data_IF_552481469123
#
_entry.id   IF_552481469123
#
_cell.length_a   1.000
_cell.length_b   1.000
_cell.length_c   1.000
_cell.angle_alpha   90.00
_cell.angle_beta   90.00
_cell.angle_gamma   90.00
#
_symmetry.space_group_name_H-M   'P 1'
#
loop_
_entity.id
_entity.type
_entity.pdbx_description
1 polymer ?
#
# COMPACT_ATOMS: atom_id res chain seq x y z
N UNK A 1 -0.60 -18.20 8.91
CA UNK A 1 0.75 -18.67 8.86
C UNK A 1 2.00 -17.28 9.13
N UNK A 2 2.96 -17.39 9.33
CA UNK A 2 3.30 -16.17 9.48
C UNK A 2 3.89 -15.84 7.76
N UNK A 3 4.65 -14.32 8.11
CA UNK A 3 4.84 -13.82 6.72
C UNK A 3 6.60 -15.15 5.89
N UNK A 4 6.76 -15.90 6.79
CA UNK A 4 8.30 -16.23 5.98
C UNK A 4 7.44 -17.45 5.49
N UNK A 5 6.67 -18.10 6.38
CA UNK A 5 6.69 -19.83 6.03
C UNK A 5 5.32 -19.51 4.32
N UNK A 6 4.82 -18.14 4.63
CA UNK A 6 3.43 -17.94 3.49
C UNK A 6 4.57 -17.74 2.51
N UNK A 7 5.71 -16.92 2.51
CA UNK A 7 6.63 -16.57 1.47
C UNK A 7 7.46 -17.88 0.79
N UNK A 8 7.77 -18.87 1.79
CA UNK A 8 8.38 -20.03 1.36
C UNK A 8 7.57 -21.10 0.56
N UNK A 9 6.17 -20.94 0.99
CA UNK A 9 5.03 -21.61 0.14
C UNK A 9 5.46 -21.30 -1.15
N UNK A 10 4.97 -20.04 -1.36
CA UNK A 10 4.61 -19.35 -2.87
C UNK A 10 6.21 -19.82 -3.44
N UNK A 11 7.37 -19.51 -2.92
CA UNK A 11 8.43 -19.47 -3.96
C UNK A 11 8.61 -21.33 -4.40
N UNK A 12 8.27 -22.00 -3.67
CA UNK A 12 8.42 -23.54 -3.96
C UNK A 12 7.57 -23.83 -4.92
N UNK A 13 6.41 -22.90 -5.19
CA UNK A 13 5.08 -23.21 -6.32
C UNK A 13 5.47 -22.39 -7.15
N UNK A 14 6.09 -21.25 -7.46
CA UNK A 14 5.89 -20.36 -8.41
C UNK A 14 7.49 -20.68 -9.00
N UNK A 15 8.75 -20.89 -8.25
CA UNK A 15 9.70 -20.86 -9.03
C UNK A 15 10.47 -18.92 -8.50
N UNK A 16 9.79 -18.45 -7.96
CA UNK A 16 9.89 -16.94 -7.48
C UNK A 16 11.13 -17.30 -6.69
N UNK A 17 12.39 -16.51 -6.74
CA UNK A 17 13.02 -16.16 -5.37
C UNK A 17 13.42 -14.73 -5.26
N UNK A 18 14.56 -14.55 -4.17
CA UNK A 18 14.52 -13.71 -3.98
C UNK A 18 14.13 -12.82 -2.89
N UNK A 19 14.11 -11.52 -2.47
CA UNK A 19 13.34 -10.86 -0.94
C UNK A 19 12.17 -10.48 -1.08
N UNK A 20 11.52 -10.43 0.42
CA UNK A 20 10.22 -9.64 0.07
C UNK A 20 10.07 -8.91 1.58
N UNK A 21 9.50 -8.10 1.51
CA UNK A 21 9.36 -7.47 2.68
C UNK A 21 7.43 -7.62 3.08
N UNK A 22 7.46 -7.08 4.08
CA UNK A 22 6.48 -8.02 5.23
C UNK A 22 5.57 -6.66 6.18
N UNK A 23 4.46 -6.26 5.90
CA UNK A 23 4.00 -5.12 6.53
C UNK A 23 2.49 -4.98 6.60
N UNK A 24 2.02 -4.48 7.23
CA UNK A 24 0.05 -4.00 7.69
C UNK A 24 -0.04 -3.04 6.59
N UNK A 25 -1.27 -2.57 6.47
CA UNK A 25 -1.78 -1.57 5.56
C UNK A 25 -1.77 -0.26 7.12
N UNK A 26 -1.36 0.65 6.45
CA UNK A 26 -1.62 2.06 7.81
C UNK A 26 -2.19 2.13 8.74
N UNK A 27 -4.00 1.72 8.17
CA UNK A 27 -5.20 2.13 8.82
C UNK A 27 -5.96 0.91 8.10
N UNK A 28 -7.08 0.56 9.34
CA UNK A 28 -7.52 -0.79 9.14
C UNK A 28 -6.82 -2.20 8.87
N UNK A 29 -5.97 -2.47 9.52
CA UNK A 29 -5.12 -3.32 8.50
C UNK A 29 -6.17 -4.32 7.85
N UNK A 30 -6.61 -5.20 8.70
CA UNK A 30 -7.57 -6.42 8.59
C UNK A 30 -8.81 -6.06 7.43
N UNK A 31 -9.36 -4.83 7.26
CA UNK A 31 -10.51 -4.47 6.56
C UNK A 31 -9.40 -4.21 5.05
N UNK A 32 -8.48 -3.76 5.02
CA UNK A 32 -7.83 -3.62 3.58
C UNK A 32 -6.99 -4.61 3.22
N UNK A 33 -6.48 -5.74 3.35
CA UNK A 33 -6.18 -6.56 3.58
C UNK A 33 -7.29 -7.58 3.38
N UNK A 34 -8.44 -7.84 3.47
CA UNK A 34 -9.31 -8.28 2.93
C UNK A 34 -9.68 -7.43 1.48
N UNK A 35 -9.97 -6.70 1.46
CA UNK A 35 -9.56 -6.09 0.16
C UNK A 35 -9.54 -6.39 -0.64
N UNK A 36 -7.54 -7.04 -0.83
CA UNK A 36 -6.73 -7.42 -1.77
C UNK A 36 -7.42 -8.77 -2.23
N UNK A 37 -7.89 -9.34 -0.74
CA UNK A 37 -8.11 -10.83 -0.60
C UNK A 37 -9.60 -11.17 -1.98
N UNK A 38 -10.41 -9.78 -1.71
CA UNK A 38 -11.13 -10.21 -2.70
C UNK A 38 -11.20 -9.76 -3.99
N UNK A 39 -9.76 -8.89 -4.30
CA UNK A 39 -9.90 -8.22 -5.86
C UNK A 39 -10.09 -7.14 -5.94
N UNK A 40 -10.54 -5.86 -4.64
CA UNK A 40 -11.00 -5.07 -4.55
C UNK A 40 -10.15 -3.99 -4.82
N UNK A 41 -9.27 -4.24 -3.76
CA UNK A 41 -7.93 -3.48 -3.51
C UNK A 41 -6.82 -3.64 -4.56
N UNK A 42 -5.98 -3.07 -5.65
CA UNK A 42 -5.29 -3.16 -6.50
C UNK A 42 -3.99 -1.91 -6.12
N UNK A 43 -4.37 -1.02 -5.47
CA UNK A 43 -3.84 -0.09 -5.31
C UNK A 43 -3.01 0.53 -4.21
N UNK A 44 -2.22 1.55 -3.49
CA UNK A 44 -2.24 1.98 -2.39
C UNK A 44 -1.41 3.29 -2.52
N UNK A 45 -1.35 3.93 -1.62
CA UNK A 45 -0.79 4.88 -1.43
C UNK A 45 0.10 5.82 -0.40
N UNK A 46 0.92 6.75 -0.21
CA UNK A 46 1.82 6.90 1.04
C UNK A 46 2.89 8.57 0.86
N UNK A 47 2.43 9.16 1.54
CA UNK A 47 3.45 10.14 2.01
C UNK A 47 4.55 9.99 1.71
N UNK A 48 5.34 10.94 0.60
CA UNK A 48 6.74 10.98 -0.23
C UNK A 48 7.60 11.59 1.23
N UNK A 49 7.12 12.19 1.04
CA UNK A 49 7.69 13.31 2.89
C UNK A 49 8.60 12.06 3.85
N UNK A 50 7.46 11.06 4.00
CA UNK A 50 8.11 10.57 5.19
C UNK A 50 8.93 9.27 5.18
N UNK A 51 9.20 9.34 3.40
CA UNK A 51 10.46 8.53 2.97
C UNK A 51 11.89 8.72 3.56
N UNK A 52 11.85 10.01 3.43
CA UNK A 52 13.21 10.76 3.32
C UNK A 52 13.60 11.00 5.08
N UNK A 53 12.50 11.52 5.85
CA UNK A 53 12.52 11.22 7.09
C UNK A 53 12.89 10.42 7.91
N UNK A 54 12.52 8.82 7.76
CA UNK A 54 12.44 7.73 8.19
C UNK A 54 13.56 6.70 7.37
N UNK A 55 14.46 7.53 6.90
CA UNK A 55 15.56 7.07 6.04
C UNK A 55 15.30 5.30 4.98
N UNK A 56 14.03 5.65 4.78
CA UNK A 56 13.49 4.89 3.90
C UNK A 56 13.65 4.87 2.11
N UNK A 57 13.75 3.67 1.51
CA UNK A 57 13.56 4.12 0.17
C UNK A 57 12.21 3.80 -0.35
N UNK A 58 12.09 4.17 -1.28
CA UNK A 58 10.64 4.16 -2.26
C UNK A 58 10.41 3.13 -2.46
N UNK A 59 9.44 2.34 -2.70
CA UNK A 59 9.22 1.07 -3.50
C UNK A 59 9.14 0.95 -4.63
N UNK A 60 9.39 -0.17 -5.19
CA UNK A 60 10.24 -0.76 -6.07
C UNK A 60 9.51 -1.31 -7.43
N UNK A 61 9.66 -1.25 -8.14
CA UNK A 61 8.41 -2.16 -9.43
C UNK A 61 9.17 -3.23 -9.41
N UNK A 62 8.50 -4.29 -9.45
CA UNK A 62 8.66 -5.89 -9.79
C UNK A 62 9.06 -6.44 -7.88
N UNK A 63 8.88 -5.77 -7.40
CA UNK A 63 9.30 -6.30 -5.54
C UNK A 63 8.02 -7.14 -5.29
N UNK A 64 8.19 -7.81 -3.86
CA UNK A 64 7.06 -8.72 -3.13
C UNK A 64 6.68 -7.95 -2.12
N UNK A 65 5.75 -8.10 -1.30
CA UNK A 65 5.11 -7.78 -0.16
C UNK A 65 4.39 -8.81 0.29
N UNK A 66 4.75 -9.35 1.58
CA UNK A 66 3.53 -10.26 2.30
C UNK A 66 2.75 -9.30 3.32
N UNK A 67 1.28 -8.90 2.78
CA UNK A 67 0.61 -8.15 3.37
C UNK A 67 0.03 -9.05 4.95
N UNK A 68 0.00 -8.14 5.88
CA UNK A 68 -0.10 -8.95 7.25
C UNK A 68 -1.45 -8.14 7.24
N UNK A 69 -2.61 -9.40 8.45
CA UNK A 69 -3.47 -9.00 9.08
C UNK A 69 -2.71 -7.82 10.50
N UNK A 70 -4.06 -7.54 11.52
CA UNK A 70 -3.41 -6.95 12.62
C UNK A 70 -2.36 -7.71 13.66
N UNK A 71 -2.88 -8.88 13.60
CA UNK A 71 -2.09 -10.10 14.32
C UNK A 71 -1.06 -10.22 13.79
N UNK A 72 -0.09 -9.53 12.85
CA UNK A 72 0.66 -9.90 12.18
C UNK A 72 1.31 -11.17 11.47
N UNK A 73 -0.17 -11.89 11.26
CA UNK A 73 0.02 -13.39 10.83
C UNK A 73 -0.47 -12.64 9.27
N UNK A 74 0.32 -13.72 8.26
CA UNK A 74 0.39 -13.47 6.43
C UNK A 74 -1.06 -13.38 5.79
N UNK A 75 -1.54 -12.69 5.27
CA UNK A 75 -2.90 -13.05 4.68
C UNK A 75 -2.79 -13.04 2.94
N UNK A 76 -1.67 -12.59 2.63
CA UNK A 76 -1.70 -12.55 1.08
C UNK A 76 0.02 -12.45 0.73
N UNK A 77 0.25 -12.58 -0.79
CA UNK A 77 1.41 -11.76 -1.15
C UNK A 77 0.68 -10.79 -2.18
N UNK A 78 1.63 -9.97 -2.26
CA UNK A 78 1.58 -8.80 -3.93
C UNK A 78 2.51 -8.85 -4.13
N UNK A 79 2.24 -8.14 -5.59
CA UNK A 79 3.72 -8.09 -6.41
C UNK A 79 3.37 -6.49 -7.01
N UNK A 80 4.24 -5.43 -6.44
CA UNK A 80 4.13 -4.07 -7.31
C UNK A 80 4.39 -4.31 -8.53
N UNK A 81 3.33 -3.51 -9.17
CA UNK A 81 4.15 -3.37 -11.22
C UNK A 81 3.75 -2.24 -11.32
N UNK A 82 3.13 -1.27 -10.71
CA UNK A 82 3.44 -0.23 -10.51
C UNK A 82 4.19 0.78 -9.59
N UNK A 83 5.07 1.89 -9.55
CA UNK A 83 5.37 2.76 -8.87
C UNK A 83 5.58 4.69 -9.39
N UNK A 84 4.66 5.27 -9.18
CA UNK A 84 4.83 6.33 -9.41
C UNK A 84 4.46 7.83 -8.68
N UNK A 85 4.92 8.78 -8.31
CA UNK A 85 4.82 10.37 -7.10
C UNK A 85 4.19 11.59 -8.12
N UNK A 86 3.11 11.93 -7.35
CA UNK A 86 2.36 12.75 -8.13
C UNK A 86 1.68 13.67 -7.03
N UNK A 87 1.55 15.23 -6.92
CA UNK A 87 0.47 15.77 -6.48
C UNK A 87 -0.37 14.99 -5.76
N UNK A 88 -1.05 14.99 -4.64
CA UNK A 88 -2.03 14.87 -4.14
C UNK A 88 -3.21 15.33 -4.85
N UNK A 89 -3.34 16.57 -4.82
CA UNK A 89 -4.42 17.37 -5.95
C UNK A 89 -4.31 16.51 -7.34
N UNK A 90 -3.65 15.71 -7.96
CA UNK A 90 -3.39 15.26 -9.14
C UNK A 90 -3.76 14.05 -9.23
N UNK A 91 -4.31 13.07 -7.87
CA UNK A 91 -4.08 11.80 -8.11
C UNK A 91 -5.33 11.53 -8.70
N UNK A 92 -5.40 10.49 -9.50
CA UNK A 92 -6.56 10.27 -10.35
C UNK A 92 -7.62 9.81 -9.72
N UNK A 93 -8.37 9.60 -10.58
CA UNK A 93 -9.65 8.77 -10.70
C UNK A 93 -9.65 7.43 -10.53
N UNK A 94 -8.41 6.42 -11.80
CA UNK A 94 -8.62 5.40 -11.88
C UNK A 94 -7.64 5.45 -10.47
N UNK A 95 -6.77 5.84 -10.01
CA UNK A 95 -5.65 5.38 -8.67
C UNK A 95 -6.96 5.44 -7.63
N UNK A 96 -7.75 6.05 -7.11
CA UNK A 96 -8.79 6.34 -6.61
C UNK A 96 -9.73 4.64 -6.06
N UNK A 97 -10.39 4.33 -7.46
CA UNK A 97 -10.81 3.37 -8.07
C UNK A 97 -9.80 2.01 -7.50
N UNK A 98 -8.43 1.93 -8.02
CA UNK A 98 -7.61 1.26 -7.87
C UNK A 98 -7.79 0.48 -6.11
N UNK A 99 -7.41 1.67 -5.43
CA UNK A 99 -7.54 1.32 -4.27
C UNK A 99 -8.72 0.62 -3.15
N UNK A 100 -9.97 0.56 -4.07
CA UNK A 100 -11.34 0.11 -3.69
C UNK A 100 -11.31 0.22 -2.43
N UNK A 101 -11.07 1.42 -1.73
CA UNK A 101 -11.99 2.12 -0.73
C UNK A 101 -13.75 2.47 -0.92
N UNK A 102 -14.82 2.64 0.31
CA UNK A 102 -15.61 2.92 0.44
C UNK A 102 -16.62 2.73 -1.04
N UNK A 103 -16.46 4.24 -1.76
CA UNK A 103 -17.64 4.12 -3.14
C UNK A 103 -16.59 3.84 -4.29
N UNK A 104 -15.52 3.72 -3.61
CA UNK A 104 -14.24 3.72 -4.94
C UNK A 104 -14.48 5.28 -5.53
N UNK A 105 -15.02 6.29 -5.19
CA UNK A 105 -14.74 7.41 -5.88
C UNK A 105 -13.81 8.80 -5.69
N UNK A 106 -13.12 9.51 -6.32
CA UNK A 106 -12.19 10.19 -6.34
C UNK A 106 -12.26 11.16 -5.20
N UNK A 107 -13.70 11.70 -4.93
CA UNK A 107 -13.93 12.63 -4.11
C UNK A 107 -13.78 11.92 -2.50
N UNK A 108 -14.29 10.59 -2.28
CA UNK A 108 -14.01 9.89 -1.16
C UNK A 108 -12.58 9.67 -0.70
N UNK A 109 -11.94 9.37 -1.89
CA UNK A 109 -10.13 9.17 -2.11
C UNK A 109 -9.44 10.27 -1.14
N UNK A 110 -10.07 11.30 -1.76
CA UNK A 110 -9.41 12.72 -1.53
C UNK A 110 -9.60 12.94 0.30
N UNK A 111 -10.96 13.11 0.45
CA UNK A 111 -11.44 13.17 2.03
C UNK A 111 -11.10 12.46 2.98
N UNK A 112 -10.99 11.34 2.71
CA UNK A 112 -9.91 9.90 3.40
C UNK A 112 -8.75 9.88 3.45
N UNK A 113 -8.03 10.40 2.54
CA UNK A 113 -6.15 10.57 2.48
C UNK A 113 -6.00 12.12 3.04
N UNK A 114 -6.62 13.13 2.84
CA UNK A 114 -6.80 14.23 3.29
C UNK A 114 -6.50 14.30 5.03
N UNK A 115 -7.65 13.94 5.24
CA UNK A 115 -7.84 13.30 7.14
C UNK A 115 -6.39 12.84 7.20
N UNK A 116 -6.15 11.04 6.82
CA UNK A 116 -5.30 10.37 6.63
C UNK A 116 -3.77 11.00 7.24
N UNK A 117 -3.29 11.54 5.96
CA UNK A 117 -2.67 12.39 5.88
C UNK A 117 -2.15 13.71 6.52
N UNK A 118 -2.94 14.48 6.88
CA UNK A 118 -2.32 15.64 8.07
C UNK A 118 -2.60 14.80 8.88
N UNK A 119 -2.67 13.72 9.61
CA UNK A 119 -2.31 13.06 11.40
C UNK A 119 -1.05 12.51 11.10
N UNK A 120 -1.44 12.25 9.95
CA UNK A 120 0.50 11.01 9.71
C UNK A 120 1.49 12.80 9.70
N UNK A 121 1.44 13.63 8.76
CA UNK A 121 2.32 14.57 8.97
C UNK A 121 2.74 14.99 10.24
N UNK A 122 1.40 15.07 11.01
CA UNK A 122 1.23 16.04 12.32
C UNK A 122 2.18 15.17 13.08
N UNK A 123 2.35 14.21 13.15
CA UNK A 123 2.62 13.34 13.93
C UNK A 123 3.94 13.15 13.82
N UNK A 124 4.81 13.72 12.70
CA UNK A 124 6.03 13.56 12.26
C UNK A 124 6.44 15.02 12.15
N UNK A 125 5.56 16.24 12.78
CA UNK A 125 6.28 17.27 13.03
C UNK A 125 5.89 17.91 11.59
N UNK A 126 5.29 17.46 10.89
CA UNK A 126 5.19 18.41 9.27
C UNK A 126 3.65 18.86 9.07
N UNK A 127 3.37 19.55 8.24
CA UNK A 127 2.39 20.23 7.77
C UNK A 127 1.80 19.67 6.61
N UNK A 128 0.46 18.91 6.37
CA UNK A 128 0.21 18.68 4.76
C UNK A 128 -0.49 19.76 4.42
N UNK A 129 0.18 19.72 2.67
CA UNK A 129 -0.71 20.64 1.61
C UNK A 129 -1.08 19.64 0.50
N UNK A 130 -2.19 20.66 -0.39
CA UNK A 130 -2.95 19.82 -1.30
C UNK A 130 -1.82 19.45 -2.45
N UNK A 131 -0.90 20.13 -2.19
CA UNK A 131 0.34 20.12 -3.46
C UNK A 131 1.45 18.75 -2.58
N UNK A 132 1.28 17.86 -1.68
CA UNK A 132 2.17 16.99 -1.05
C UNK A 132 2.30 16.39 -2.24
N UNK A 133 3.34 15.90 -2.45
CA UNK A 133 3.67 14.56 -3.24
C UNK A 133 3.24 13.43 -2.51
N UNK A 134 2.35 12.70 -3.44
CA UNK A 134 1.76 11.06 -3.26
C UNK A 134 2.77 9.58 -3.99
N UNK A 135 3.31 8.67 -3.09
CA UNK A 135 4.09 7.83 -4.09
C UNK A 135 2.37 7.00 -4.03
N UNK A 136 2.22 6.45 -5.03
CA UNK A 136 1.33 5.76 -5.59
C UNK A 136 1.79 4.28 -6.14
N UNK A 137 1.02 3.04 -5.88
CA UNK A 137 1.77 1.91 -6.59
C UNK A 137 0.32 1.55 -6.71
N UNK A 138 0.50 0.60 -7.34
CA UNK A 138 -0.07 -0.55 -8.52
C UNK A 138 0.55 -1.85 -8.05
N UNK A 139 -0.40 -2.84 -7.48
CA UNK A 139 -0.02 -4.43 -8.23
C UNK A 139 -1.40 -5.09 -7.38
N UNK A 140 -0.70 -6.58 -8.10
CA UNK A 140 -1.49 -7.87 -8.00
C UNK A 140 -1.05 -8.81 -6.94
N UNK A 141 -2.29 -9.08 -6.47
CA UNK A 141 -2.13 -10.65 -5.75
C UNK A 141 -1.27 -11.43 -6.13
N UNK A 142 -0.43 -12.30 -5.90
CA UNK A 142 0.51 -13.90 -6.38
C UNK A 142 -0.27 -14.77 -5.87
N UNK A 143 -0.70 -14.68 -4.51
CA UNK A 143 -0.89 -15.71 -3.32
C UNK A 143 -1.63 -15.30 -2.25
N UNK A 144 -2.60 -16.17 -1.82
CA UNK A 144 -3.25 -17.15 -2.51
C UNK A 144 -3.89 -16.99 -3.60
#
# INVERSE_FOLDING_TARGET
>A
MNADTMWKTYTAQSGVNGEYDAWQFGDDANRLAQLVLDGVKTGTSSAYPLYALENEPLPEENTYSVVLWEDDTAACIIKTTKVYVIPFCDVSAHHAFAEGEGDRSLPYWQAVHRRFFTEELKTAGMTFTEDMPVVCEEFIRVFP
#
